data_IF_702079768578
#
_entry.id   IF_702079768578
#
_cell.length_a   1.000
_cell.length_b   1.000
_cell.length_c   1.000
_cell.angle_alpha   90.00
_cell.angle_beta   90.00
_cell.angle_gamma   90.00
#
_symmetry.space_group_name_H-M   'P 1'
#
loop_
_entity.id
_entity.type
_entity.pdbx_description
1 polymer ?
#
# COMPACT_ATOMS: atom_id res chain seq x y z
N UNK A 1 -18.75 8.47 14.72
CA UNK A 1 -17.86 7.89 14.44
C UNK A 1 -16.90 7.47 15.37
N UNK A 2 -16.21 6.73 15.71
CA UNK A 2 -14.89 6.76 16.62
C UNK A 2 -13.45 6.06 15.83
N UNK A 3 -12.30 6.70 15.57
CA UNK A 3 -11.10 6.22 15.33
C UNK A 3 -10.26 5.26 16.42
N UNK A 4 -10.27 4.57 16.54
CA UNK A 4 -9.31 3.53 17.24
C UNK A 4 -7.67 3.57 16.83
N UNK A 5 -6.45 4.11 17.22
CA UNK A 5 -5.73 3.85 16.91
C UNK A 5 -4.54 4.59 17.35
N UNK A 6 -3.26 4.22 17.50
CA UNK A 6 -1.86 5.56 17.75
C UNK A 6 -2.37 6.78 17.31
N UNK A 7 -2.13 7.71 18.69
CA UNK A 7 -2.45 9.13 18.76
C UNK A 7 -1.18 10.01 18.12
N UNK A 8 -1.11 9.71 17.31
CA UNK A 8 -0.02 9.85 16.26
C UNK A 8 -0.79 11.19 15.48
N UNK A 9 0.35 12.14 14.43
CA UNK A 9 -0.03 13.00 13.76
C UNK A 9 -1.30 12.48 12.42
N UNK A 10 -0.51 11.38 12.28
CA UNK A 10 -1.91 10.49 10.78
C UNK A 10 -3.11 10.64 11.44
N UNK A 11 -3.27 9.90 12.54
CA UNK A 11 -4.79 9.55 12.96
C UNK A 11 -5.46 11.09 13.78
N UNK A 12 -4.63 12.00 14.08
CA UNK A 12 -5.03 13.05 14.50
C UNK A 12 -5.72 14.35 13.30
N UNK A 13 -4.91 13.87 12.21
CA UNK A 13 -5.19 14.66 10.87
C UNK A 13 -6.76 14.06 10.48
N UNK A 14 -6.61 12.95 10.34
CA UNK A 14 -7.91 12.20 10.16
C UNK A 14 -8.65 11.93 10.49
N UNK A 15 -8.56 11.88 12.10
CA UNK A 15 -9.74 12.49 13.01
C UNK A 15 -10.49 13.68 12.82
N UNK A 16 -9.97 14.85 12.44
CA UNK A 16 -10.06 16.46 12.02
C UNK A 16 -10.86 16.51 11.26
N UNK A 17 -9.97 15.84 9.91
CA UNK A 17 -10.61 15.73 8.69
C UNK A 17 -12.46 15.04 8.07
N UNK A 18 -12.33 14.15 8.98
CA UNK A 18 -13.60 13.02 9.26
C UNK A 18 -14.46 13.70 10.22
N UNK A 19 -14.29 14.26 11.47
CA UNK A 19 -14.71 14.88 12.26
C UNK A 19 -15.21 13.89 13.24
N UNK A 20 -14.04 13.03 13.42
CA UNK A 20 -14.21 11.84 14.44
C UNK A 20 -13.88 11.92 15.64
N UNK A 21 -13.94 11.37 16.72
CA UNK A 21 -13.63 11.11 18.24
C UNK A 21 -12.25 10.16 17.67
N UNK A 22 -11.07 10.43 18.43
CA UNK A 22 -9.37 9.47 18.50
C UNK A 22 -9.75 8.99 20.35
N UNK A 23 -9.48 7.61 19.67
CA UNK A 23 -9.42 6.73 20.96
C UNK A 23 -7.73 6.00 21.03
N UNK A 24 -7.18 6.92 21.28
CA UNK A 24 -5.37 6.10 21.63
C UNK A 24 -5.86 4.76 21.73
N UNK A 25 -4.83 4.26 21.10
CA UNK A 25 -3.87 2.36 20.66
C UNK A 25 -2.63 2.51 21.30
N UNK A 26 -2.19 1.45 22.38
CA UNK A 26 -0.59 1.31 22.46
C UNK A 26 -0.41 -0.13 22.14
N UNK A 27 0.57 -0.72 21.96
CA UNK A 27 1.35 -1.64 21.39
C UNK A 27 2.42 -2.06 22.55
N UNK A 28 2.53 -3.31 23.14
CA UNK A 28 3.01 -3.96 24.12
C UNK A 28 3.97 -5.00 23.01
N UNK A 29 5.30 -4.93 23.47
CA UNK A 29 5.92 -6.13 22.81
C UNK A 29 6.63 -7.13 23.69
N UNK A 30 6.44 -8.19 24.62
CA UNK A 30 6.98 -9.04 25.25
C UNK A 30 8.47 -9.47 24.50
N UNK A 31 8.88 -10.08 25.50
CA UNK A 31 10.18 -10.42 25.63
C UNK A 31 10.68 -11.29 24.54
N UNK A 32 9.61 -12.68 23.94
CA UNK A 32 9.29 -13.35 22.94
C UNK A 32 8.81 -12.70 21.40
N UNK A 33 8.65 -11.87 21.92
CA UNK A 33 8.11 -11.14 20.58
C UNK A 33 6.47 -11.03 20.24
N UNK A 34 5.59 -11.73 21.43
CA UNK A 34 4.45 -11.28 21.14
C UNK A 34 3.77 -10.06 21.40
N UNK A 35 2.65 -9.68 20.81
CA UNK A 35 2.07 -8.84 20.44
C UNK A 35 0.65 -8.33 21.49
N UNK A 36 1.04 -7.67 22.10
CA UNK A 36 0.16 -6.81 23.23
C UNK A 36 -1.20 -5.70 22.58
N UNK A 37 -1.81 -5.40 21.66
CA UNK A 37 -2.60 -4.48 21.39
C UNK A 37 -3.30 -3.65 22.61
N UNK A 38 -3.31 -2.66 23.05
CA UNK A 38 -4.32 -1.91 24.11
C UNK A 38 -4.86 -1.07 23.72
N UNK A 39 -6.48 -0.81 23.36
CA UNK A 39 -7.17 0.13 23.42
C UNK A 39 -7.33 1.13 24.36
N UNK A 40 -7.47 2.64 24.67
CA UNK A 40 -7.00 3.39 26.30
C UNK A 40 -8.26 3.48 26.22
N UNK A 41 -9.30 2.65 26.49
CA UNK A 41 -10.68 2.84 26.73
C UNK A 41 -10.72 3.44 28.62
N UNK A 42 -11.72 3.78 28.78
CA UNK A 42 -11.81 4.18 30.57
C UNK A 42 -12.83 2.82 31.29
N UNK A 43 -13.66 2.76 30.52
CA UNK A 43 -14.60 1.62 31.10
C UNK A 43 -15.03 0.57 29.57
N UNK A 44 -15.59 -0.54 30.03
CA UNK A 44 -15.10 -1.77 29.22
C UNK A 44 -16.41 -1.70 28.42
N UNK A 45 -17.65 -0.83 27.99
CA UNK A 45 -18.78 -0.77 27.36
C UNK A 45 -18.25 0.32 26.60
N UNK A 46 -17.33 1.49 26.70
CA UNK A 46 -17.16 2.45 25.90
C UNK A 46 -17.47 2.51 24.48
N UNK A 47 -17.21 1.17 24.22
CA UNK A 47 -16.91 1.08 22.53
C UNK A 47 -18.35 0.10 22.05
N UNK A 48 -19.16 0.29 22.74
CA UNK A 48 -20.48 -1.35 22.79
C UNK A 48 -21.80 -0.58 21.49
N UNK A 49 -22.04 -1.08 20.85
CA UNK A 49 -22.84 -0.70 19.79
C UNK A 49 -22.32 0.49 18.74
N UNK A 50 -21.34 0.61 18.90
CA UNK A 50 -20.45 2.24 18.02
C UNK A 50 -20.18 1.70 16.54
N UNK A 51 -19.97 2.87 16.18
CA UNK A 51 -19.00 2.54 14.79
C UNK A 51 -17.41 2.80 15.00
N UNK A 52 -16.60 1.74 14.54
CA UNK A 52 -15.23 2.24 14.71
C UNK A 52 -14.53 1.53 13.61
N UNK A 53 -13.97 3.05 13.23
CA UNK A 53 -12.80 2.47 12.52
C UNK A 53 -11.19 2.64 12.91
N UNK A 54 -10.94 1.02 12.84
CA UNK A 54 -9.60 0.82 12.84
C UNK A 54 -8.74 1.40 12.25
N UNK A 55 -7.61 2.31 12.76
CA UNK A 55 -6.55 2.94 11.84
C UNK A 55 -5.24 2.47 12.24
N UNK A 56 -5.11 1.49 11.28
CA UNK A 56 -3.48 1.14 11.78
C UNK A 56 -2.55 1.25 10.74
N UNK A 57 -1.19 1.58 10.53
CA UNK A 57 -0.19 1.39 9.68
C UNK A 57 1.25 0.66 10.14
N UNK A 58 1.43 0.30 8.85
CA UNK A 58 2.72 -0.68 8.91
C UNK A 58 3.77 0.41 9.49
N UNK A 59 4.66 0.05 10.80
CA UNK A 59 5.97 1.02 10.90
C UNK A 59 6.87 1.19 10.01
N UNK A 60 7.30 2.14 9.27
CA UNK A 60 8.51 2.21 8.12
C UNK A 60 9.85 2.08 8.79
N UNK A 61 10.36 1.92 10.43
CA UNK A 61 11.14 1.73 10.33
C UNK A 61 11.61 0.13 10.85
N UNK A 62 10.60 -0.59 10.83
CA UNK A 62 10.53 -1.69 11.47
C UNK A 62 9.25 -2.58 10.41
N UNK A 63 9.36 -2.71 9.33
CA UNK A 63 8.68 -3.11 8.56
C UNK A 63 8.22 -4.74 8.88
N UNK A 64 7.02 -5.34 9.52
CA UNK A 64 6.45 -6.70 9.86
C UNK A 64 5.45 -7.01 9.57
N UNK A 65 5.18 -6.84 8.54
CA UNK A 65 4.02 -7.25 7.59
C UNK A 65 3.05 -8.62 8.29
N UNK A 66 3.54 -9.39 9.33
CA UNK A 66 3.29 -10.50 9.84
C UNK A 66 2.99 -10.42 11.02
N UNK A 67 3.68 -9.42 12.07
CA UNK A 67 3.44 -8.24 13.43
C UNK A 67 2.07 -7.43 12.73
N UNK A 68 2.45 -6.83 11.88
CA UNK A 68 1.64 -5.80 11.57
C UNK A 68 0.15 -6.81 11.46
N UNK A 69 -0.26 -7.50 10.75
CA UNK A 69 -1.35 -8.22 10.29
C UNK A 69 -1.99 -8.83 11.76
N UNK A 70 -0.77 -9.28 13.30
CA UNK A 70 -1.58 -10.03 13.71
C UNK A 70 -2.03 -8.95 14.62
N UNK A 71 -1.21 -8.10 14.55
CA UNK A 71 -1.95 -6.52 15.37
C UNK A 71 -3.43 -5.97 15.24
N UNK A 72 -3.39 -5.86 13.72
CA UNK A 72 -4.87 -5.84 12.83
C UNK A 72 -5.95 -6.82 13.52
N UNK A 73 -5.55 -7.94 13.29
CA UNK A 73 -6.29 -8.87 13.80
C UNK A 73 -7.09 -9.10 15.28
N UNK A 74 -6.14 -8.91 15.75
CA UNK A 74 -5.99 -9.20 17.55
C UNK A 74 -6.56 -8.02 17.71
N UNK A 75 -6.74 -6.43 17.02
CA UNK A 75 -7.57 -5.72 17.51
C UNK A 75 -9.06 -5.32 17.27
N UNK A 76 -8.99 -6.10 16.08
CA UNK A 76 -10.07 -6.12 15.38
C UNK A 76 -11.01 -7.18 16.39
N UNK A 77 -11.20 -8.52 16.37
CA UNK A 77 -11.52 -9.37 17.14
C UNK A 77 -11.87 -8.51 18.35
N UNK A 78 -10.42 -8.19 19.49
CA UNK A 78 -10.89 -7.65 20.36
C UNK A 78 -12.25 -6.24 20.47
N UNK A 79 -12.12 -5.85 19.30
CA UNK A 79 -13.30 -4.48 19.42
C UNK A 79 -14.52 -5.32 19.04
N UNK A 80 -14.80 -6.33 18.42
CA UNK A 80 -15.70 -7.14 18.01
C UNK A 80 -16.42 -7.84 19.34
N UNK A 81 -15.90 -8.78 19.98
CA UNK A 81 -16.03 -9.55 21.10
C UNK A 81 -16.25 -9.31 21.87
N UNK A 82 -15.04 -8.04 23.12
CA UNK A 82 -14.89 -7.54 24.06
C UNK A 82 -15.53 -6.23 24.21
N UNK A 83 -15.39 -5.66 23.36
CA UNK A 83 -15.70 -4.21 23.64
C UNK A 83 -17.13 -3.63 22.85
N UNK A 84 -17.29 -4.86 21.99
CA UNK A 84 -19.17 -4.87 21.51
C UNK A 84 -19.14 -4.06 20.43
N UNK A 85 -18.05 -3.56 19.58
CA UNK A 85 -18.71 -2.65 18.28
C UNK A 85 -19.32 -3.62 17.42
N UNK A 86 -20.19 -2.43 16.87
CA UNK A 86 -20.96 -3.02 15.85
C UNK A 86 -20.93 -3.00 14.40
N UNK A 87 -20.20 -2.28 14.26
CA UNK A 87 -19.47 -1.84 12.56
C UNK A 87 -18.18 -1.47 12.49
N UNK A 88 -16.94 -2.59 12.14
CA UNK A 88 -15.89 -2.56 12.30
C UNK A 88 -15.03 -2.40 10.96
N UNK A 89 -15.08 -0.65 10.47
CA UNK A 89 -13.97 -0.46 9.30
C UNK A 89 -12.38 -0.58 9.89
N UNK A 90 -12.21 -0.63 8.77
CA UNK A 90 -10.23 -0.68 8.84
C UNK A 90 -9.69 -0.10 7.84
N UNK A 91 -8.60 0.72 8.14
CA UNK A 91 -8.11 1.16 7.05
C UNK A 91 -6.60 0.87 7.62
N UNK A 92 -5.99 0.13 6.75
CA UNK A 92 -4.91 -0.21 6.72
C UNK A 92 -4.03 -0.61 5.21
N UNK A 93 -3.25 0.99 5.18
CA UNK A 93 -2.77 1.50 3.69
C UNK A 93 -1.35 0.46 3.15
N UNK A 94 -0.90 -0.57 3.89
CA UNK A 94 -0.70 -1.06 3.12
C UNK A 94 -1.10 -2.66 3.29
N UNK A 95 -1.38 -3.22 2.51
CA UNK A 95 -2.03 -4.74 2.28
C UNK A 95 -0.88 -5.94 2.59
N UNK A 96 -0.71 -5.85 3.48
CA UNK A 96 0.01 -7.45 3.29
C UNK A 96 0.37 -8.09 2.06
N UNK A 97 0.59 -9.30 2.11
CA UNK A 97 1.01 -10.51 0.88
C UNK A 97 0.17 -10.43 0.03
N UNK A 98 0.01 -9.05 -0.51
CA UNK A 98 -1.04 -8.25 -1.87
C UNK A 98 -0.25 -9.33 -3.35
N UNK A 99 1.35 -9.40 -2.84
CA UNK A 99 2.38 -10.00 -3.75
C UNK A 99 1.76 -11.39 -4.10
N UNK A 100 1.02 -12.02 -3.73
CA UNK A 100 0.54 -13.09 -3.57
C UNK A 100 -0.71 -13.73 -3.83
N UNK A 101 -0.95 -12.85 -5.20
CA UNK A 101 -2.52 -12.88 -5.39
C UNK A 101 -2.81 -13.94 -6.47
N UNK A 102 -1.74 -14.92 -6.68
CA UNK A 102 -1.91 -15.95 -7.52
C UNK A 102 -1.24 -17.31 -6.91
N UNK A 103 -1.85 -18.44 -6.72
CA UNK A 103 -0.71 -19.55 -6.86
C UNK A 103 -0.01 -19.74 -8.53
N UNK A 104 1.06 -18.69 -8.15
CA UNK A 104 2.57 -19.42 -9.39
C UNK A 104 3.39 -19.86 -9.63
N UNK A 105 3.09 -21.10 -8.61
CA UNK A 105 3.67 -22.33 -8.39
C UNK A 105 2.98 -23.42 -8.04
N UNK A 106 2.86 -24.91 -7.93
CA UNK A 106 2.60 -25.96 -7.37
C UNK A 106 2.55 -25.96 -5.62
N UNK A 107 2.19 -25.73 -5.15
CA UNK A 107 2.18 -25.98 -3.67
C UNK A 107 2.38 -24.55 -3.26
N UNK A 108 1.91 -23.54 -3.81
CA UNK A 108 2.47 -21.76 -3.35
C UNK A 108 1.01 -21.72 -2.67
N UNK A 109 1.11 -20.87 -1.51
CA UNK A 109 -0.67 -20.40 -1.08
C UNK A 109 -1.15 -19.01 -1.88
N UNK A 110 -2.71 -18.96 -2.03
CA UNK A 110 -2.95 -17.50 -2.34
C UNK A 110 -3.24 -16.66 -1.30
N UNK A 111 -2.41 -16.18 -0.98
CA UNK A 111 -2.13 -15.50 0.45
C UNK A 111 -2.93 -13.85 0.71
N UNK A 112 -2.65 -13.69 -0.48
CA UNK A 112 -3.70 -12.06 -0.44
C UNK A 112 -5.32 -12.49 -0.17
N UNK A 113 -5.61 -13.99 -0.64
CA UNK A 113 -7.44 -13.97 -0.20
C UNK A 113 -7.12 -14.65 1.06
N UNK A 114 -6.14 -15.87 1.87
CA UNK A 114 -6.29 -15.64 2.94
C UNK A 114 -6.05 -14.95 4.16
N UNK A 115 -5.24 -13.79 3.65
CA UNK A 115 -5.36 -12.44 4.24
C UNK A 115 -7.04 -11.74 4.48
N UNK A 116 -7.52 -11.53 3.19
CA UNK A 116 -8.81 -11.17 3.23
C UNK A 116 -9.78 -11.93 3.82
N UNK A 117 -10.04 -13.19 3.92
CA UNK A 117 -10.68 -13.96 4.85
C UNK A 117 -10.49 -13.84 6.45
N UNK A 118 -9.18 -13.81 6.83
CA UNK A 118 -8.76 -13.57 8.00
C UNK A 118 -9.22 -12.27 8.62
N UNK A 119 -9.29 -11.00 7.83
CA UNK A 119 -9.64 -9.50 8.47
C UNK A 119 -11.80 -10.14 8.08
N UNK A 120 -11.86 -10.50 7.58
CA UNK A 120 -13.92 -11.05 7.42
C UNK A 120 -13.90 -12.12 8.91
N UNK A 121 -13.24 -12.58 9.36
CA UNK A 121 -13.13 -13.98 10.42
C UNK A 121 -12.76 -13.21 11.55
N UNK A 122 -12.00 -12.03 12.27
CA UNK A 122 -11.68 -11.55 12.73
C UNK A 122 -12.91 -10.50 13.26
N UNK A 123 -13.52 -10.33 12.14
CA UNK A 123 -15.14 -9.08 12.20
C UNK A 123 -14.96 -7.92 11.96
N UNK A 124 -14.14 -7.72 10.57
CA UNK A 124 -14.21 -6.38 9.90
C UNK A 124 -15.26 -6.82 8.36
N UNK A 125 -15.86 -5.63 8.70
CA UNK A 125 -17.09 -5.56 7.22
C UNK A 125 -16.42 -4.36 6.46
N UNK A 126 -15.18 -3.55 6.56
CA UNK A 126 -14.86 -2.74 5.33
C UNK A 126 -13.52 -2.60 5.62
N UNK A 127 -12.90 -2.96 4.41
CA UNK A 127 -11.04 -2.47 4.56
C UNK A 127 -10.78 -1.79 3.79
N UNK A 128 -10.33 0.09 3.84
CA UNK A 128 -9.68 0.67 3.35
C UNK A 128 -8.23 0.65 2.85
N UNK A 129 -7.55 -0.13 1.98
CA UNK A 129 -6.16 0.09 1.49
C UNK A 129 -5.39 1.00 0.34
N UNK A 130 -4.68 1.08 0.08
CA UNK A 130 -3.97 2.01 -0.87
C UNK A 130 -2.96 1.56 -1.43
N UNK A 131 -3.00 1.63 -2.94
CA UNK A 131 -2.48 0.77 -3.83
C UNK A 131 -2.03 -0.18 -3.66
N UNK A 132 -2.80 -1.18 -3.60
CA UNK A 132 -2.61 -2.34 -3.44
C UNK A 132 -2.43 -3.15 -4.48
N UNK A 133 -1.25 -4.03 -4.49
CA UNK A 133 -0.05 -4.62 -5.36
C UNK A 133 -1.28 -5.73 -5.89
N UNK A 134 -2.05 -6.06 -6.89
CA UNK A 134 -2.72 -6.78 -7.05
C UNK A 134 -3.01 -6.64 -8.91
N UNK A 135 -2.07 -7.48 -9.70
CA UNK A 135 -2.23 -7.90 -10.98
C UNK A 135 -2.79 -9.11 -11.48
N UNK A 136 -3.93 -9.93 -10.52
CA UNK A 136 -3.80 -11.16 -11.01
C UNK A 136 -5.42 -11.38 -10.40
N UNK A 137 -5.74 -10.78 -9.58
CA UNK A 137 -7.01 -10.68 -8.64
C UNK A 137 -7.76 -9.54 -9.29
N UNK A 138 -8.90 -10.03 -10.39
CA UNK A 138 -9.90 -9.18 -10.88
C UNK A 138 -9.66 -7.43 -10.11
N UNK A 139 -9.69 -7.71 -9.42
CA UNK A 139 -10.33 -6.29 -8.13
C UNK A 139 -9.46 -6.51 -6.30
N UNK A 140 -9.42 -5.72 -5.88
CA UNK A 140 -9.68 -5.49 -4.26
C UNK A 140 -10.74 -6.06 -3.52
N UNK A 141 -11.82 -5.42 -4.21
CA UNK A 141 -13.26 -5.81 -3.35
C UNK A 141 -12.96 -7.41 -3.87
N UNK A 142 -12.62 -7.90 -4.71
CA UNK A 142 -13.16 -9.39 -5.12
C UNK A 142 -12.09 -10.51 -4.26
N UNK A 143 -11.26 -9.85 -3.27
CA UNK A 143 -10.77 -10.75 -2.37
C UNK A 143 -11.78 -10.98 -1.12
N UNK A 144 -12.85 -10.04 -0.94
CA UNK A 144 -13.60 -10.39 0.12
C UNK A 144 -14.67 -11.30 -0.07
N UNK A 145 -15.66 -12.21 0.71
CA UNK A 145 -17.09 -12.83 0.60
C UNK A 145 -17.72 -12.02 0.86
N UNK A 146 -17.45 -11.07 1.91
CA UNK A 146 -18.59 -10.72 3.01
C UNK A 146 -18.11 -9.13 3.35
N UNK A 147 -17.37 -8.94 3.51
CA UNK A 147 -16.41 -7.69 3.72
C UNK A 147 -16.62 -6.89 2.77
N UNK A 148 -16.50 -5.51 2.47
CA UNK A 148 -16.21 -4.79 1.72
C UNK A 148 -14.87 -3.96 1.53
N UNK A 149 -13.96 -4.63 0.53
CA UNK A 149 -12.61 -4.18 0.07
C UNK A 149 -12.76 -2.81 -0.78
N UNK A 150 -11.83 -2.10 -0.22
CA UNK A 150 -12.11 -0.60 -0.79
C UNK A 150 -10.27 0.29 -1.53
N UNK A 151 -9.88 -0.45 -2.46
CA UNK A 151 -8.54 0.36 -2.97
C UNK A 151 -8.68 1.87 -3.29
N UNK A 152 -7.92 2.40 -2.72
CA UNK A 152 -7.60 3.56 -3.32
C UNK A 152 -6.47 3.88 -3.78
N UNK A 153 -6.21 4.62 -4.97
CA UNK A 153 -4.89 5.03 -5.40
C UNK A 153 -4.28 6.25 -4.83
N UNK A 154 -3.28 5.92 -4.16
CA UNK A 154 -2.23 6.80 -4.13
C UNK A 154 -1.10 7.84 -5.26
N UNK A 155 -1.40 7.08 -5.99
CA UNK A 155 -0.38 8.03 -7.40
C UNK A 155 -1.21 9.41 -7.88
N UNK A 156 -2.79 9.86 -7.64
CA UNK A 156 -3.04 11.34 -6.95
C UNK A 156 -2.34 12.00 -6.62
N UNK A 157 -1.82 11.72 -5.18
CA UNK A 157 -1.23 12.46 -4.25
C UNK A 157 -0.24 12.49 -4.71
N UNK A 158 0.60 11.17 -5.05
CA UNK A 158 2.59 11.57 -6.00
C UNK A 158 2.38 12.68 -7.07
N UNK A 159 1.37 12.56 -7.89
CA UNK A 159 1.45 13.24 -9.02
C UNK A 159 0.98 14.95 -8.85
N UNK A 160 0.43 15.35 -7.58
CA UNK A 160 -0.10 16.84 -6.97
C UNK A 160 1.80 17.14 -6.34
N UNK A 161 2.72 16.39 -6.01
CA UNK A 161 3.93 16.58 -5.57
C UNK A 161 4.45 16.71 -6.69
N UNK A 162 4.57 15.65 -7.85
CA UNK A 162 5.26 16.23 -9.03
C UNK A 162 5.19 17.18 -9.69
N UNK A 163 3.67 17.68 -9.60
CA UNK A 163 3.15 18.96 -10.30
C UNK A 163 3.91 20.36 -9.72
N UNK A 164 4.21 20.21 -8.48
CA UNK A 164 4.77 21.40 -7.50
C UNK A 164 6.05 21.37 -8.27
N UNK A 165 6.71 20.33 -8.78
CA UNK A 165 8.21 20.28 -9.22
C UNK A 165 8.77 21.12 -10.01
N UNK A 166 7.83 21.74 -11.06
CA UNK A 166 8.05 22.53 -12.24
C UNK A 166 8.72 21.60 -13.12
N UNK A 167 8.61 20.30 -13.41
CA UNK A 167 9.02 19.38 -14.11
C UNK A 167 9.33 20.01 -15.52
N UNK A 168 10.57 19.84 -16.13
CA UNK A 168 10.23 19.68 -17.91
C UNK A 168 9.95 19.23 -18.67
N UNK A 169 9.49 19.07 -19.29
CA UNK A 169 8.93 18.19 -20.69
C UNK A 169 8.81 16.82 -20.02
N UNK A 170 8.07 15.97 -18.60
CA UNK A 170 8.21 14.92 -17.74
C UNK A 170 7.85 13.93 -18.26
N UNK A 171 8.81 12.51 -18.86
CA UNK A 171 8.50 11.41 -19.03
C UNK A 171 8.03 10.67 -17.82
N UNK A 172 6.82 9.88 -18.09
CA UNK A 172 6.81 9.03 -16.62
C UNK A 172 7.22 7.64 -17.21
N UNK A 173 7.73 7.00 -15.96
CA UNK A 173 7.91 5.65 -16.62
C UNK A 173 7.90 4.56 -15.43
N UNK A 174 7.23 3.54 -16.08
CA UNK A 174 7.08 1.93 -14.77
C UNK A 174 8.28 1.77 -14.62
N UNK A 175 8.57 0.70 -14.03
CA UNK A 175 9.74 -0.35 -13.71
C UNK A 175 9.45 -1.66 -15.16
N UNK A 176 8.04 -1.62 -14.71
CA UNK A 176 7.72 -2.89 -15.67
C UNK A 176 6.61 -2.44 -16.36
N UNK A 177 5.82 -3.71 -16.92
CA UNK A 177 4.77 -3.49 -17.59
C UNK A 177 3.57 -3.69 -16.56
N UNK A 178 3.80 -4.45 -15.25
CA UNK A 178 2.18 -4.59 -14.43
C UNK A 178 2.30 -2.75 -13.78
N UNK A 179 3.09 -2.18 -13.83
CA UNK A 179 3.22 -0.91 -13.46
C UNK A 179 2.76 -0.14 -14.42
N UNK A 180 2.59 -0.01 -15.49
CA UNK A 180 1.88 1.19 -16.38
C UNK A 180 0.74 1.63 -16.72
N UNK A 181 0.00 0.67 -15.65
CA UNK A 181 -1.32 1.69 -15.50
C UNK A 181 -1.42 2.98 -14.70
N UNK A 182 -0.31 2.76 -13.87
CA UNK A 182 -0.06 3.72 -12.67
C UNK A 182 1.04 4.94 -13.46
N UNK A 183 1.86 4.46 -14.06
CA UNK A 183 2.64 5.71 -15.19
C UNK A 183 1.27 5.98 -15.67
N UNK A 184 0.34 5.34 -16.30
CA UNK A 184 -0.40 6.58 -17.13
C UNK A 184 -1.29 6.85 -16.30
N UNK A 185 -1.62 6.52 -15.22
CA UNK A 185 -2.72 7.60 -13.84
C UNK A 185 -1.86 9.30 -13.85
N UNK A 186 -0.52 8.82 -13.48
CA UNK A 186 0.59 10.02 -12.91
C UNK A 186 0.52 10.86 -14.32
N UNK A 187 0.62 10.33 -15.64
CA UNK A 187 0.77 11.30 -16.87
C UNK A 187 -0.42 12.00 -17.41
N UNK A 188 -1.60 11.44 -16.57
CA UNK A 188 -3.07 12.32 -17.32
C UNK A 188 -2.70 13.07 -15.85
N UNK A 189 -2.73 13.13 -15.11
CA UNK A 189 -2.64 13.61 -13.70
C UNK A 189 -1.79 15.06 -13.94
N UNK A 190 -0.66 14.86 -14.73
CA UNK A 190 0.32 15.81 -15.12
C UNK A 190 -0.16 16.51 -16.04
N UNK A 191 -0.64 15.99 -17.02
CA UNK A 191 -1.38 16.68 -18.55
C UNK A 191 -0.42 16.06 -19.43
N UNK A 192 0.39 15.16 -19.42
CA UNK A 192 1.08 14.49 -21.05
C UNK A 192 0.93 13.43 -20.82
N UNK A 193 1.49 12.97 -22.18
CA UNK A 193 0.80 11.65 -23.17
C UNK A 193 2.20 10.60 -23.23
N UNK A 194 3.43 11.57 -22.53
CA UNK A 194 4.55 10.68 -22.54
C UNK A 194 5.01 9.81 -21.34
N UNK A 195 4.23 8.80 -21.28
CA UNK A 195 4.46 7.63 -20.27
C UNK A 195 4.60 5.97 -20.98
N UNK A 196 5.73 5.39 -20.46
CA UNK A 196 5.83 3.82 -20.45
C UNK A 196 6.01 3.05 -19.52
N UNK A 197 6.39 1.46 -19.99
CA UNK A 197 7.21 1.01 -18.99
C UNK A 197 8.47 0.15 -19.39
N UNK A 198 8.89 -0.22 -18.84
CA UNK A 198 10.58 -1.26 -19.23
C UNK A 198 9.74 -2.41 -19.58
N UNK A 199 10.47 -3.28 -20.42
CA UNK A 199 10.26 -4.90 -20.83
C UNK A 199 11.25 -5.40 -20.20
N UNK A 200 10.53 -6.18 -19.10
CA UNK A 200 11.77 -7.14 -18.40
C UNK A 200 11.42 -8.45 -19.03
N UNK A 201 12.82 -8.79 -20.42
CA UNK A 201 13.02 -10.26 -20.53
C UNK A 201 13.66 -10.71 -19.32
N UNK A 202 13.24 -12.10 -18.92
CA UNK A 202 13.92 -12.86 -18.24
C UNK A 202 14.38 -14.08 -19.09
N UNK A 203 16.01 -14.21 -18.78
CA UNK A 203 16.81 -15.64 -19.80
C UNK A 203 16.45 -16.42 -18.89
N UNK A 204 15.11 -17.45 -19.48
CA UNK A 204 14.92 -18.44 -19.17
C UNK A 204 15.68 -19.51 -18.84
N UNK A 205 16.92 -19.28 -18.97
CA UNK A 205 17.98 -20.27 -18.49
C UNK A 205 19.00 -19.71 -17.84
N UNK A 206 19.55 -19.11 -17.22
CA UNK A 206 20.49 -17.86 -16.56
C UNK A 206 19.89 -17.20 -15.00
N UNK A 207 18.39 -17.11 -15.68
CA UNK A 207 17.36 -16.24 -14.82
C UNK A 207 18.17 -14.77 -14.83
N UNK A 208 18.67 -14.05 -15.59
CA UNK A 208 19.09 -13.06 -15.45
C UNK A 208 17.93 -12.06 -16.15
N UNK A 209 17.76 -10.60 -15.93
CA UNK A 209 16.87 -9.88 -16.49
C UNK A 209 17.57 -8.91 -17.44
N UNK A 210 17.24 -9.12 -18.29
CA UNK A 210 17.35 -8.42 -19.41
C UNK A 210 16.16 -7.59 -19.55
N UNK A 211 16.56 -6.03 -19.16
CA UNK A 211 15.54 -4.57 -19.38
C UNK A 211 15.77 -4.52 -21.11
N UNK A 212 15.00 -4.28 -21.87
CA UNK A 212 14.66 -3.98 -23.01
C UNK A 212 13.78 -2.39 -22.82
N UNK A 213 14.32 -2.12 -23.67
CA UNK A 213 14.41 -0.78 -23.66
C UNK A 213 13.20 -0.32 -24.85
N UNK A 214 12.12 -0.05 -25.21
CA UNK A 214 10.94 0.26 -26.09
C UNK A 214 11.67 2.11 -25.94
N UNK A 215 11.92 2.59 -27.33
CA UNK A 215 12.91 3.20 -27.80
C UNK A 215 11.95 4.54 -27.08
N UNK A 216 12.77 5.01 -26.13
CA UNK A 216 12.42 6.17 -25.04
C UNK A 216 12.96 7.20 -25.85
N UNK A 217 12.21 8.45 -25.92
CA UNK A 217 13.03 9.96 -25.88
C UNK A 217 12.77 10.62 -24.56
N UNK A 218 13.80 10.45 -23.74
CA UNK A 218 14.02 11.26 -22.33
C UNK A 218 15.24 11.97 -22.54
N UNK A 219 15.66 11.98 -23.80
CA UNK A 219 16.99 13.39 -23.88
C UNK A 219 16.59 14.24 -23.43
N UNK A 220 17.56 15.27 -22.76
CA UNK A 220 17.37 16.47 -21.92
C UNK A 220 15.72 16.46 -21.37
N UNK A 221 14.94 15.71 -21.08
CA UNK A 221 13.67 15.79 -20.11
C UNK A 221 14.12 15.63 -18.95
N UNK A 222 12.83 15.77 -18.05
CA UNK A 222 13.10 15.00 -16.76
C UNK A 222 12.26 13.81 -16.81
N UNK A 223 13.07 12.88 -16.31
CA UNK A 223 12.10 11.36 -16.04
C UNK A 223 11.87 10.96 -14.58
N UNK A 224 10.17 10.43 -14.69
CA UNK A 224 9.61 10.19 -13.31
C UNK A 224 9.67 8.46 -13.18
N UNK A 225 10.48 7.90 -13.11
CA UNK A 225 9.93 6.31 -12.52
C UNK A 225 9.08 6.15 -11.29
N UNK A 226 7.94 5.80 -11.43
CA UNK A 226 6.88 5.39 -10.39
C UNK A 226 6.06 3.58 -10.66
N UNK A 227 6.37 3.72 -8.95
CA UNK A 227 5.98 2.25 -8.89
C UNK A 227 5.05 2.18 -7.31
N UNK A 228 4.44 1.00 -7.35
CA UNK A 228 3.68 0.86 -6.32
C UNK A 228 4.40 0.60 -4.85
N UNK A 229 5.29 -0.22 -5.04
CA UNK A 229 6.36 -0.42 -3.42
C UNK A 229 7.74 -0.97 -3.93
N UNK A 230 8.41 0.23 -3.33
CA UNK A 230 9.71 -0.23 -3.48
C UNK A 230 10.41 -0.66 -2.04
N UNK A 231 10.83 -1.73 -2.06
CA UNK A 231 11.14 -2.94 -1.26
C UNK A 231 13.11 -2.86 -1.33
N UNK A 232 13.60 -3.44 -1.63
CA UNK A 232 15.09 -3.50 -2.52
C UNK A 232 15.67 -2.72 -2.85
N UNK A 233 15.09 -1.67 -3.14
CA UNK A 233 15.22 -0.43 -4.34
C UNK A 233 16.56 -0.88 -5.86
N UNK A 234 16.08 -2.66 -5.82
CA UNK A 234 17.54 -2.50 -7.36
C UNK A 234 16.67 -2.73 -8.08
N UNK A 235 15.05 -2.79 -8.53
CA UNK A 235 14.65 -2.53 -9.66
C UNK A 235 14.65 -1.05 -10.15
N UNK A 236 14.34 -0.40 -8.74
CA UNK A 236 14.18 1.30 -9.42
C UNK A 236 15.60 1.75 -9.92
N UNK A 237 16.72 1.56 -8.81
CA UNK A 237 18.01 1.81 -9.20
C UNK A 237 18.51 1.49 -10.79
N UNK A 238 18.65 0.39 -11.30
CA UNK A 238 18.24 -0.34 -12.45
C UNK A 238 17.86 0.87 -13.34
N UNK A 239 16.51 1.57 -13.12
CA UNK A 239 15.64 2.21 -13.79
C UNK A 239 16.73 3.36 -14.35
N UNK A 240 16.32 3.91 -12.79
CA UNK A 240 17.42 5.45 -13.16
C UNK A 240 18.64 5.18 -13.63
N UNK A 241 19.53 4.45 -13.28
CA UNK A 241 20.81 3.87 -14.45
C UNK A 241 20.61 4.16 -15.98
N UNK A 242 19.49 3.28 -16.35
CA UNK A 242 19.28 3.15 -17.67
C UNK A 242 18.65 4.56 -18.37
N UNK A 243 17.62 5.34 -17.49
CA UNK A 243 17.29 6.45 -17.93
C UNK A 243 18.57 7.77 -18.29
N UNK A 244 19.29 7.84 -16.95
CA UNK A 244 20.63 8.49 -17.21
C UNK A 244 21.65 8.47 -18.19
N UNK A 245 21.63 6.80 -18.16
CA UNK A 245 22.24 6.96 -19.96
C UNK A 245 21.49 7.20 -21.04
N UNK A 246 20.54 7.28 -21.27
CA UNK A 246 19.59 8.22 -22.03
C UNK A 246 19.30 9.22 -21.95
N UNK A 247 20.32 10.07 -21.20
CA UNK A 247 20.43 11.79 -21.51
C UNK A 247 19.63 12.01 -20.90
N UNK A 248 18.35 11.64 -19.85
CA UNK A 248 17.95 12.61 -18.89
C UNK A 248 18.45 13.40 -17.93
N UNK A 249 17.73 14.47 -18.50
CA UNK A 249 17.92 15.65 -17.16
C UNK A 249 18.00 15.69 -16.21
N UNK A 250 17.20 14.86 -15.39
CA UNK A 250 17.26 14.81 -14.31
C UNK A 250 16.14 13.57 -14.16
N UNK A 251 16.37 12.83 -12.82
CA UNK A 251 15.94 11.30 -12.97
C UNK A 251 14.69 11.42 -11.26
N UNK A 252 13.39 11.33 -11.00
CA UNK A 252 12.83 11.64 -9.76
C UNK A 252 12.30 9.50 -9.69
N UNK A 253 12.41 9.70 -8.14
CA UNK A 253 11.33 7.97 -8.18
C UNK A 253 10.47 8.18 -7.27
N UNK A 254 9.25 8.10 -7.54
CA UNK A 254 7.92 8.43 -6.65
C UNK A 254 7.54 6.64 -6.75
N UNK A 255 6.78 7.15 -5.47
CA UNK A 255 6.37 5.05 -4.96
C UNK A 255 5.68 5.52 -3.28
N UNK A 256 4.57 4.21 -3.81
CA UNK A 256 3.01 4.67 -2.51
C UNK A 256 3.98 3.90 -1.10
N UNK A 257 4.41 2.70 -1.24
CA UNK A 257 4.75 2.35 -0.19
C UNK A 257 6.54 1.99 -0.19
N UNK A 258 7.26 2.81 0.96
CA UNK A 258 8.38 2.83 1.29
C UNK A 258 8.88 1.40 1.89
N UNK A 259 9.15 0.33 1.40
CA UNK A 259 8.37 -0.93 2.81
C UNK A 259 10.37 -0.84 3.22
N UNK A 260 11.35 -0.64 1.64
CA UNK A 260 13.08 -0.26 2.27
C UNK A 260 13.37 -1.08 3.26
#
# INVERSE_FOLDING_TARGET
>A
MIIVGPADDFNRDLASKIGASLVDMQRRVFPDGELCPRIKIKEEDQLKGEEVILSLRMPSKSCNPNSYLIEVLLTIRNLREHMGASNIQVIMPYFPYARQDNIFRPGEPLSAKYVANLLEEAGAERVYAVTVHLHRVGSFPGLFQKAQGVNVSGFPSLAQVLKRMDLVNPYIIAPDEEALVWAKEVAEYLGTDDYTAFIKERDVETGEIKTTIKEIDVKGRDAVVIDDIVSTGGTMANAVRAIKEMGARKVYSAFVHPVL
#
